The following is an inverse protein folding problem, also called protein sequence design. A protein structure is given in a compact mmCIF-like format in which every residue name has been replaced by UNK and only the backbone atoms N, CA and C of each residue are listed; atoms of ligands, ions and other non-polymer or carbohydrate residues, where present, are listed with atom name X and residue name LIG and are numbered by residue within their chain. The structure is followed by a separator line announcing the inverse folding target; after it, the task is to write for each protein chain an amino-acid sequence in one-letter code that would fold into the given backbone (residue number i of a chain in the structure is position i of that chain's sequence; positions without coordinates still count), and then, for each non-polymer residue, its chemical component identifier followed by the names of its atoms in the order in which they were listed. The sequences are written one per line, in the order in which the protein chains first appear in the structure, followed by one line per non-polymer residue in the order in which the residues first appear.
data_IF_306608259041
#
_entry.id   IF_306608259041
#
_cell.length_a   1.000
_cell.length_b   1.000
_cell.length_c   1.000
_cell.angle_alpha   90.00
_cell.angle_beta   90.00
_cell.angle_gamma   90.00
#
_symmetry.space_group_name_H-M   'P 1'
#
loop_
_entity.id
_entity.type
_entity.pdbx_description
1 polymer ?
#
# COMPACT_ATOMS: atom_id res chain seq x y z
N UNK A 1 9.55 -23.07 9.04
CA UNK A 1 9.55 -22.34 8.04
C UNK A 1 9.44 -21.02 8.22
N UNK A 2 10.66 -20.31 7.76
CA UNK A 2 11.44 -19.19 7.79
C UNK A 2 10.34 -17.96 7.80
N UNK A 3 10.71 -17.29 9.15
CA UNK A 3 9.85 -16.12 9.16
C UNK A 3 10.37 -14.77 8.50
N UNK A 4 10.27 -13.62 8.39
CA UNK A 4 10.77 -12.93 7.56
C UNK A 4 8.99 -11.13 7.47
N UNK A 5 8.07 -11.67 8.15
CA UNK A 5 7.47 -10.41 8.22
C UNK A 5 7.51 -9.11 7.55
N UNK A 6 8.79 -8.90 8.86
CA UNK A 6 8.31 -7.26 9.08
C UNK A 6 9.49 -6.85 7.27
N UNK A 7 10.37 -7.74 7.11
CA UNK A 7 11.39 -7.89 6.15
C UNK A 7 10.27 -8.02 4.60
N UNK A 8 9.57 -8.88 4.61
CA UNK A 8 8.34 -8.42 3.30
C UNK A 8 7.23 -7.59 3.08
N UNK A 9 7.20 -6.64 4.44
CA UNK A 9 6.43 -5.71 4.45
C UNK A 9 7.79 -4.58 3.71
N UNK A 10 8.71 -4.49 3.86
CA UNK A 10 9.86 -4.03 3.74
C UNK A 10 10.01 -3.67 2.01
N UNK A 11 9.79 -5.04 1.75
CA UNK A 11 9.95 -5.21 0.49
C UNK A 11 8.59 -5.02 -0.24
N UNK A 12 7.95 -5.11 -0.43
CA UNK A 12 6.21 -4.83 -0.30
C UNK A 12 6.30 -3.30 -0.42
N UNK A 13 6.49 -2.70 0.81
CA UNK A 13 6.56 -1.10 0.49
C UNK A 13 7.11 -0.47 -0.87
N UNK A 14 8.61 -1.37 -1.00
CA UNK A 14 8.83 -0.68 -1.17
C UNK A 14 8.73 -0.65 -2.77
N UNK A 15 8.44 -1.68 -3.35
CA UNK A 15 7.76 -2.40 -4.38
C UNK A 15 6.79 -1.28 -4.96
N UNK A 16 5.45 -0.65 -3.77
CA UNK A 16 4.66 0.26 -4.17
C UNK A 16 5.13 1.55 -4.48
N UNK A 17 6.08 1.87 -3.71
CA UNK A 17 6.49 2.84 -4.51
C UNK A 17 7.12 2.90 -5.87
N UNK A 18 8.32 1.86 -6.20
CA UNK A 18 8.59 2.05 -7.39
C UNK A 18 7.39 1.93 -8.40
N UNK A 19 6.53 1.55 -8.14
CA UNK A 19 5.30 1.02 -9.68
C UNK A 19 4.41 2.21 -9.63
N UNK A 20 3.92 2.72 -8.25
CA UNK A 20 3.44 4.17 -9.20
C UNK A 20 4.23 5.72 -9.26
N UNK A 21 5.19 5.40 -8.64
CA UNK A 21 6.39 6.58 -9.73
C UNK A 21 6.64 5.70 -11.20
N UNK A 22 6.61 4.33 -11.11
CA UNK A 22 6.60 4.10 -12.57
C UNK A 22 5.44 4.39 -13.40
N UNK A 23 4.21 4.32 -12.82
CA UNK A 23 3.12 5.43 -13.25
C UNK A 23 2.81 6.53 -13.61
N UNK A 24 3.74 6.83 -12.90
CA UNK A 24 3.59 8.99 -12.95
C UNK A 24 4.41 9.51 -13.44
N UNK A 25 5.65 8.34 -14.10
CA UNK A 25 6.69 8.92 -14.95
C UNK A 25 6.98 8.15 -16.22
N UNK A 26 6.57 6.86 -15.83
CA UNK A 26 7.02 5.56 -17.23
C UNK A 26 6.72 6.07 -18.23
N UNK A 27 7.02 5.53 -19.35
CA UNK A 27 6.66 5.72 -21.21
C UNK A 27 5.31 5.07 -21.00
N UNK A 28 4.11 5.71 -21.71
CA UNK A 28 2.98 5.92 -22.46
C UNK A 28 2.76 4.44 -23.32
N UNK A 29 3.14 3.44 -22.56
CA UNK A 29 3.25 2.20 -23.13
C UNK A 29 2.39 0.76 -22.66
N UNK A 30 1.85 0.37 -23.30
CA UNK A 30 0.94 -0.96 -22.61
C UNK A 30 1.83 -2.24 -22.09
N UNK A 31 2.80 -2.13 -22.36
CA UNK A 31 3.61 -3.34 -22.40
C UNK A 31 4.45 -2.77 -20.97
N UNK A 32 4.58 -1.94 -20.41
CA UNK A 32 4.96 -1.73 -19.36
C UNK A 32 4.20 -0.93 -18.51
N UNK A 33 2.93 -0.59 -18.29
CA UNK A 33 1.43 -0.77 -18.12
C UNK A 33 1.08 -2.17 -17.28
N UNK A 34 1.18 -3.20 -18.46
CA UNK A 34 1.05 -4.60 -17.83
C UNK A 34 2.48 -5.01 -16.72
N UNK A 35 3.61 -4.69 -17.37
CA UNK A 35 4.67 -4.76 -16.29
C UNK A 35 4.42 -4.72 -14.55
N UNK A 36 4.30 -2.92 -14.91
CA UNK A 36 3.88 -2.67 -13.49
C UNK A 36 2.52 -3.12 -12.63
N UNK A 37 1.62 -3.84 -13.28
CA UNK A 37 0.28 -4.20 -12.80
C UNK A 37 0.77 -5.64 -12.09
N UNK A 38 1.87 -5.73 -13.17
CA UNK A 38 1.88 -7.57 -12.40
C UNK A 38 2.67 -7.43 -11.42
N UNK A 39 4.07 -6.19 -11.10
CA UNK A 39 4.42 -6.28 -9.87
C UNK A 39 3.45 -5.22 -8.80
N UNK A 40 2.90 -4.82 -9.29
CA UNK A 40 1.89 -3.78 -8.16
C UNK A 40 0.96 -5.22 -7.05
N UNK A 41 0.37 -6.27 -8.33
CA UNK A 41 -0.73 -7.24 -7.50
C UNK A 41 0.36 -8.27 -6.52
N UNK A 42 1.77 -8.34 -7.00
CA UNK A 42 2.58 -9.50 -5.88
C UNK A 42 3.20 -8.31 -4.62
N UNK A 43 3.14 -7.40 -5.18
CA UNK A 43 3.82 -5.80 -4.28
C UNK A 43 2.53 -5.48 -2.93
N UNK A 44 0.92 -5.87 -3.38
CA UNK A 44 0.08 -5.52 -2.66
C UNK A 44 -0.64 -6.84 -1.83
N UNK A 45 0.13 -8.50 -2.40
CA UNK A 45 -0.21 -9.48 -1.73
C UNK A 45 1.18 -9.84 -0.42
N UNK A 46 1.81 -8.74 -0.39
CA UNK A 46 3.35 -8.87 0.73
C UNK A 46 2.92 -8.34 1.81
N UNK A 47 2.45 -6.80 1.41
CA UNK A 47 1.69 -6.53 2.74
C UNK A 47 1.07 -6.94 4.16
N UNK A 48 -0.25 -7.30 3.45
CA UNK A 48 -1.37 -8.08 4.31
C UNK A 48 -0.49 -9.16 4.62
N UNK A 49 -0.01 -10.09 3.76
CA UNK A 49 0.74 -11.41 3.93
C UNK A 49 1.70 -11.28 5.06
N UNK A 50 3.06 -9.94 5.43
CA UNK A 50 3.45 -10.21 6.36
C UNK A 50 2.52 -9.15 7.81
N UNK A 51 1.73 -8.21 7.85
CA UNK A 51 1.27 -7.78 8.52
C UNK A 51 0.15 -8.41 9.38
N UNK A 52 -0.97 -8.72 8.44
CA UNK A 52 -1.91 -9.81 9.44
C UNK A 52 -1.20 -10.64 10.33
N UNK A 53 -0.56 -11.86 10.36
CA UNK A 53 0.01 -12.74 11.18
C UNK A 53 1.03 -12.08 12.23
N UNK A 54 1.18 -11.06 12.07
CA UNK A 54 2.60 -10.03 13.04
C UNK A 54 1.41 -9.63 14.20
N UNK A 55 -0.19 -9.26 14.11
CA UNK A 55 -0.99 -8.45 15.04
C UNK A 55 -0.67 -10.14 16.59
N UNK A 56 -1.54 -10.83 16.00
CA UNK A 56 -1.20 -12.22 17.28
C UNK A 56 -0.18 -12.53 18.26
N UNK A 57 1.06 -12.21 17.03
CA UNK A 57 2.59 -12.06 18.17
C UNK A 57 2.55 -10.65 18.39
N UNK A 58 2.22 -9.89 18.32
CA UNK A 58 2.61 -8.59 19.38
C UNK A 58 1.46 -8.19 20.24
N UNK A 59 0.10 -8.74 19.97
CA UNK A 59 -1.23 -8.41 21.26
C UNK A 59 -1.69 -9.64 22.13
N UNK A 60 -1.42 -9.44 23.27
CA UNK A 60 -1.91 -10.21 24.21
C UNK A 60 -3.65 -11.00 24.03
N UNK A 61 -3.81 -12.08 23.83
CA UNK A 61 -4.90 -12.84 23.19
C UNK A 61 -5.90 -12.21 23.33
N UNK A 62 -6.23 -11.82 24.89
CA UNK A 62 -7.72 -11.32 25.39
C UNK A 62 -8.06 -9.90 24.73
N UNK A 63 -7.07 -9.20 23.96
CA UNK A 63 -6.74 -8.04 23.20
C UNK A 63 -7.38 -7.94 21.87
N UNK A 64 -7.50 -9.29 21.41
CA UNK A 64 -7.06 -9.48 19.81
C UNK A 64 -8.46 -8.95 18.93
N UNK A 65 -9.75 -8.90 19.31
CA UNK A 65 -11.09 -8.67 18.90
C UNK A 65 -10.71 -7.21 19.33
N UNK A 66 -10.39 -6.66 20.04
CA UNK A 66 -10.23 -5.05 20.26
C UNK A 66 -9.26 -4.78 19.19
N UNK A 67 -8.23 -5.41 19.26
CA UNK A 67 -6.67 -4.92 17.94
C UNK A 67 -7.56 -5.22 16.63
N UNK A 68 -8.47 -6.06 16.42
CA UNK A 68 -8.37 -5.73 14.73
C UNK A 68 -9.44 -5.48 14.50
N UNK A 69 -10.80 -4.76 15.80
CA UNK A 69 -11.57 -4.08 15.48
C UNK A 69 -10.79 -2.61 15.51
N UNK A 70 -10.25 -2.14 15.69
CA UNK A 70 -9.55 -1.01 15.63
C UNK A 70 -8.73 -0.80 14.83
N UNK A 71 -7.98 -2.08 14.37
CA UNK A 71 -7.19 -1.65 12.61
C UNK A 71 -8.17 -1.89 11.69
N UNK A 72 -9.21 -2.33 11.60
CA UNK A 72 -10.34 -1.95 10.49
C UNK A 72 -11.06 -0.90 10.43
N UNK A 73 -11.45 -0.08 11.83
CA UNK A 73 -11.84 1.04 11.81
C UNK A 73 -11.39 2.01 11.02
N UNK A 74 -9.91 2.26 11.62
CA UNK A 74 -9.20 3.01 10.92
C UNK A 74 -9.15 2.81 9.25
N UNK A 75 -8.67 1.65 8.97
CA UNK A 75 -8.98 0.88 7.60
C UNK A 75 -9.77 1.40 6.59
N UNK A 76 -10.84 1.62 7.24
CA UNK A 76 -12.56 2.08 6.93
C UNK A 76 -12.61 3.96 6.58
N UNK A 77 -11.35 4.34 7.37
CA UNK A 77 -10.96 5.91 7.05
C UNK A 77 -9.85 5.80 5.98
N UNK A 78 -9.16 5.12 5.73
CA UNK A 78 -8.59 5.01 4.24
C UNK A 78 -9.17 4.58 2.86
N UNK A 79 -10.28 3.82 3.23
CA UNK A 79 -11.17 3.00 2.20
C UNK A 79 -11.93 4.69 1.63
N UNK A 80 -12.79 5.06 2.79
CA UNK A 80 -13.33 6.69 2.26
C UNK A 80 -12.90 7.60 1.65
N UNK A 81 -11.62 7.79 2.58
CA UNK A 81 -10.97 9.01 2.08
C UNK A 81 -9.96 8.68 1.18
N UNK A 82 -9.11 7.97 0.57
CA UNK A 82 -8.20 7.96 -0.41
C UNK A 82 -9.04 8.01 -1.70
N UNK A 83 -9.86 7.85 -2.09
CA UNK A 83 -11.13 7.36 -3.41
C UNK A 83 -11.53 9.07 -3.29
N UNK A 84 -11.78 9.61 -1.92
CA UNK A 84 -11.94 11.31 -2.16
C UNK A 84 -11.09 12.01 -2.37
N UNK A 85 -9.97 12.19 -1.89
CA UNK A 85 -8.66 12.99 -1.98
C UNK A 85 -8.25 12.63 -3.38
N UNK A 86 -8.34 11.87 -4.35
CA UNK A 86 -7.89 11.03 -5.37
C UNK A 86 -9.20 11.77 -6.73
N UNK A 87 -9.97 11.61 -6.39
CA UNK A 87 -11.16 12.25 -7.38
C UNK A 87 -11.53 13.86 -6.78
N UNK A 88 -10.89 14.52 -5.79
CA UNK A 88 -10.86 16.34 -5.94
C UNK A 88 -9.59 16.32 -6.22
N UNK A 89 -8.26 15.60 -6.29
CA UNK A 89 -7.31 15.60 -6.80
C UNK A 89 -7.54 15.88 -8.82
N UNK A 90 -7.90 14.97 -9.20
CA UNK A 90 -8.03 15.01 -10.61
C UNK A 90 -9.39 16.09 -11.29
N UNK A 91 -9.76 16.13 -10.41
CA UNK A 91 -11.07 17.75 -11.05
C UNK A 91 -9.67 18.78 -11.28
N UNK A 92 -9.24 19.04 -10.07
CA UNK A 92 -8.44 20.26 -9.37
C UNK A 92 -6.99 20.28 -10.40
N UNK A 93 -6.49 19.09 -11.32
CA UNK A 93 -5.67 19.12 -11.92
C UNK A 93 -5.77 18.60 -13.17
N UNK A 94 -6.80 18.27 -13.51
CA UNK A 94 -7.51 17.93 -14.98
C UNK A 94 -9.17 18.64 -15.34
N UNK A 95 -8.98 20.11 -15.06
CA UNK A 95 -10.20 21.52 -15.35
C UNK A 95 -10.60 20.86 -16.74
N UNK A 96 -11.84 20.86 -16.51
CA UNK A 96 -12.63 20.79 -18.04
C UNK A 96 -12.34 19.30 -18.82
N UNK A 97 -11.59 18.34 -18.12
CA UNK A 97 -11.70 17.02 -18.61
C UNK A 97 -12.71 16.29 -18.73
N UNK A 98 -13.18 16.41 -17.47
CA UNK A 98 -14.59 15.43 -17.16
C UNK A 98 -16.38 15.68 -18.36
N UNK A 99 -15.88 16.88 -18.18
CA UNK A 99 -16.93 17.98 -19.14
C UNK A 99 -16.78 17.17 -20.63
N UNK A 100 -15.26 17.76 -21.03
CA UNK A 100 -15.12 17.37 -22.38
C UNK A 100 -15.08 15.39 -22.87
N UNK A 101 -14.68 14.30 -21.91
CA UNK A 101 -15.46 13.53 -22.02
C UNK A 101 -16.81 13.18 -22.03
N UNK A 102 -17.76 13.60 -21.39
CA UNK A 102 -19.15 13.61 -21.30
C UNK A 102 -19.67 13.80 -22.14
N UNK A 103 -18.92 14.94 -23.01
CA UNK A 103 -19.28 15.83 -24.50
C UNK A 103 -18.76 14.78 -25.49
N UNK A 104 -18.23 13.69 -25.48
CA UNK A 104 -17.76 12.66 -26.83
C UNK A 104 -16.45 12.65 -26.72
N UNK A 105 -15.53 13.82 -25.94
CA UNK A 105 -13.93 14.08 -26.84
C UNK A 105 -12.98 12.88 -26.76
N UNK A 106 -12.41 12.35 -26.90
CA UNK A 106 -11.19 11.35 -26.73
C UNK A 106 -10.44 12.26 -25.92
N UNK A 107 -10.33 12.63 -24.74
CA UNK A 107 -9.34 12.94 -24.04
C UNK A 107 -9.33 12.64 -22.95
N UNK A 108 -8.04 12.04 -22.35
CA UNK A 108 -7.72 11.33 -21.09
C UNK A 108 -7.35 12.17 -19.58
N UNK A 109 -7.38 11.79 -18.55
CA UNK A 109 -6.94 12.01 -17.55
C UNK A 109 -5.54 12.15 -16.98
N UNK A 110 -4.89 12.91 -16.75
CA UNK A 110 -3.38 12.76 -16.14
C UNK A 110 -3.70 12.31 -14.80
N UNK A 111 -3.40 11.50 -14.66
CA UNK A 111 -2.81 10.52 -13.12
C UNK A 111 -1.57 10.67 -12.95
N UNK A 112 -0.74 11.54 -12.89
CA UNK A 112 0.46 11.87 -12.41
C UNK A 112 0.62 12.50 -10.98
N UNK A 113 -0.32 13.16 -10.46
CA UNK A 113 -0.73 13.60 -9.09
C UNK A 113 -1.23 12.58 -8.59
N UNK A 114 -2.48 11.66 -8.44
CA UNK A 114 -2.63 10.83 -8.13
C UNK A 114 -1.81 9.60 -7.71
N UNK A 115 -1.36 9.32 -8.62
CA UNK A 115 0.42 8.43 -8.36
C UNK A 115 1.15 8.62 -7.68
N UNK A 116 1.71 9.90 -7.39
CA UNK A 116 2.55 10.75 -6.18
C UNK A 116 1.77 10.74 -4.92
N UNK A 117 0.40 10.98 -4.87
CA UNK A 117 0.15 10.27 -3.73
C UNK A 117 -0.12 9.16 -3.01
N UNK A 118 -0.12 8.13 -4.15
CA UNK A 118 0.29 6.82 -3.86
C UNK A 118 1.52 6.22 -3.42
N UNK A 119 2.47 6.88 -4.04
CA UNK A 119 3.27 6.40 -3.51
C UNK A 119 3.85 7.20 -2.28
N UNK A 120 3.60 8.18 -2.08
CA UNK A 120 3.38 9.01 -0.96
C UNK A 120 3.02 8.15 0.82
N UNK A 121 2.31 7.70 0.19
CA UNK A 121 1.06 6.78 1.09
C UNK A 121 2.52 5.65 1.23
N UNK A 122 2.66 5.04 -0.03
CA UNK A 122 3.55 3.61 0.38
C UNK A 122 5.08 4.31 0.80
N UNK A 123 5.10 5.28 0.64
CA UNK A 123 6.88 5.65 1.64
C UNK A 123 6.01 5.79 3.36
N UNK A 124 5.10 6.40 3.73
CA UNK A 124 4.52 5.90 4.75
C UNK A 124 4.25 4.50 4.99
N UNK A 125 4.33 3.85 4.49
CA UNK A 125 4.10 2.31 4.77
C UNK A 125 5.47 1.88 4.88
N UNK A 126 6.90 2.06 4.44
CA UNK A 126 7.80 1.61 4.10
C UNK A 126 8.30 2.21 5.63
N UNK A 127 8.13 3.73 6.22
CA UNK A 127 8.29 3.92 7.50
C UNK A 127 7.52 2.87 8.41
N UNK A 128 7.01 2.91 8.78
CA UNK A 128 6.02 1.53 9.54
C UNK A 128 6.49 0.14 9.73
N UNK A 129 7.05 0.08 7.83
CA UNK A 129 7.99 -1.34 8.09
C UNK A 129 8.81 -1.63 8.70
N UNK A 130 9.78 -0.59 8.59
CA UNK A 130 11.16 -0.35 9.62
C UNK A 130 10.91 -0.12 11.06
N UNK A 131 9.84 0.63 11.64
CA UNK A 131 9.33 0.55 12.67
C UNK A 131 9.11 -1.01 13.57
N UNK A 132 8.42 -1.19 12.70
CA UNK A 132 7.99 -2.78 12.85
C UNK A 132 9.09 -4.00 13.11
N UNK A 133 9.90 -4.04 11.86
CA UNK A 133 11.09 -4.44 12.50
C UNK A 133 12.58 -4.08 13.49
N UNK A 134 12.08 -2.64 14.14
CA UNK A 134 13.02 -1.95 14.89
C UNK A 134 12.27 -2.63 16.62
N UNK A 135 10.75 -2.41 16.39
CA UNK A 135 9.84 -2.86 17.37
C UNK A 135 10.21 -4.54 18.08
N UNK A 136 9.94 -5.50 16.55
CA UNK A 136 10.34 -6.75 16.97
C UNK A 136 12.14 -7.30 17.85
N UNK A 137 12.57 -6.25 16.59
CA UNK A 137 14.12 -6.31 17.54
C UNK A 137 14.54 -6.32 19.06
N UNK A 138 13.35 -5.27 19.73
CA UNK A 138 13.48 -4.85 21.02
C UNK A 138 12.73 -5.85 21.82
N UNK A 139 11.95 -6.05 21.55
CA UNK A 139 11.01 -6.34 22.15
C UNK A 139 10.56 -8.33 21.96
N UNK A 140 11.52 -8.77 21.25
CA UNK A 140 12.01 -10.55 20.59
C UNK A 140 10.13 -11.16 20.16
N UNK A 141 9.73 -10.08 19.48
CA UNK A 141 8.49 -10.68 19.47
C UNK A 141 8.53 -12.12 18.60
N UNK A 142 9.80 -12.27 17.64
CA UNK A 142 9.76 -13.24 16.34
C UNK A 142 9.33 -13.25 14.99
N UNK A 143 8.88 -12.34 14.90
CA UNK A 143 8.54 -11.64 13.44
C UNK A 143 9.07 -12.44 12.11
N UNK A 144 10.76 -11.94 12.71
CA UNK A 144 11.38 -12.52 11.92
C UNK A 144 12.03 -13.80 11.60
N UNK A 145 11.43 -14.58 12.64
CA UNK A 145 11.43 -15.90 13.23
C UNK A 145 10.26 -17.26 12.55
N UNK A 146 10.55 -18.44 12.21
CA UNK A 146 9.80 -19.08 12.33
C UNK A 146 8.97 -19.77 12.72
N UNK A 147 7.64 -19.51 12.29
CA UNK A 147 6.66 -19.86 13.14
C UNK A 147 6.04 -21.34 14.10
N UNK A 148 7.52 -22.15 13.46
CA UNK A 148 7.56 -23.36 14.30
C UNK A 148 9.04 -23.41 14.32
N UNK A 149 9.39 -23.93 15.70
CA UNK A 149 10.77 -24.46 15.90
C UNK A 149 10.58 -26.12 15.63
N UNK A 150 11.23 -26.42 14.65
CA UNK A 150 11.40 -27.99 15.23
C UNK A 150 12.93 -28.37 14.78
#
# INVERSE_FOLDING_TARGET
YKGKSASIMILGSLLLILVHLGFAFGPASVYFAIALMMILGVSFSFVPAAMWPSVPSIVKEQYLGTAYSLIFWIQNWGLMGMPMLIGWTLEKYNPGITEQIQNGANVHYDYTVPMLIFAATGFLGLIFAFLLKAEDKKKGYGLELPNKMD
#
